data_IF_618595821546
#
_entry.id   IF_618595821546
#
_cell.length_a   1.000
_cell.length_b   1.000
_cell.length_c   1.000
_cell.angle_alpha   90.00
_cell.angle_beta   90.00
_cell.angle_gamma   90.00
#
_symmetry.space_group_name_H-M   'P 1'
#
loop_
_entity.id
_entity.type
_entity.pdbx_description
1 polymer ?
#
# COMPACT_ATOMS: atom_id res chain seq x y z
N UNK A 1 -22.85 -23.64 -26.46
CA UNK A 1 -21.49 -24.15 -25.49
C UNK A 1 -20.37 -23.64 -25.71
N UNK A 2 -19.45 -22.98 -24.88
CA UNK A 2 -18.99 -22.16 -24.85
C UNK A 2 -17.23 -22.82 -23.99
N UNK A 3 -16.59 -23.52 -24.26
CA UNK A 3 -15.03 -23.95 -23.37
C UNK A 3 -14.71 -23.43 -22.73
N UNK A 4 -14.76 -23.86 -21.03
CA UNK A 4 -14.09 -23.34 -19.95
C UNK A 4 -12.39 -22.70 -20.78
N UNK A 5 -12.12 -21.64 -21.17
CA UNK A 5 -10.66 -21.26 -20.96
C UNK A 5 -10.03 -21.94 -19.53
N UNK A 6 -9.32 -22.99 -19.62
CA UNK A 6 -8.81 -23.29 -18.59
C UNK A 6 -7.96 -21.74 -17.85
N UNK A 7 -7.94 -21.57 -16.47
CA UNK A 7 -7.83 -20.55 -16.12
C UNK A 7 -6.43 -21.12 -15.11
N UNK A 8 -5.20 -20.45 -15.78
CA UNK A 8 -4.22 -20.91 -15.55
C UNK A 8 -4.02 -20.71 -13.82
N UNK A 9 -3.62 -21.33 -13.27
CA UNK A 9 -3.11 -20.38 -11.56
C UNK A 9 -2.70 -19.06 -12.00
N UNK A 10 -2.94 -18.12 -11.01
CA UNK A 10 -1.94 -16.59 -11.59
C UNK A 10 -0.69 -16.76 -10.78
N UNK A 11 0.18 -16.47 -11.92
CA UNK A 11 1.94 -16.34 -11.76
C UNK A 11 1.89 -15.17 -11.11
N UNK A 12 1.02 -14.76 -10.08
CA UNK A 12 1.66 -13.92 -9.21
C UNK A 12 1.29 -14.15 -7.69
N UNK A 13 2.36 -15.10 -6.61
CA UNK A 13 1.79 -15.43 -5.53
C UNK A 13 1.61 -14.27 -4.30
N UNK A 14 1.77 -13.27 -4.40
CA UNK A 14 1.72 -12.07 -3.53
C UNK A 14 0.19 -11.73 -3.92
N UNK A 15 -0.25 -11.58 -5.23
CA UNK A 15 -2.08 -11.39 -5.65
C UNK A 15 -2.84 -12.60 -4.75
N UNK A 16 -2.65 -14.05 -5.00
CA UNK A 16 -3.20 -15.05 -4.78
C UNK A 16 -3.16 -14.97 -3.08
N UNK A 17 -2.38 -15.00 -2.54
CA UNK A 17 -2.32 -14.50 -0.62
C UNK A 17 -2.88 -13.61 -0.40
N UNK A 18 -2.96 -12.23 -1.51
CA UNK A 18 -3.87 -11.16 -1.19
C UNK A 18 -5.35 -11.35 -0.97
N UNK A 19 -5.78 -12.35 -2.26
CA UNK A 19 -7.09 -12.84 -2.26
C UNK A 19 -7.73 -13.42 -0.90
N UNK A 20 -6.95 -14.16 -0.67
CA UNK A 20 -7.02 -15.05 0.77
C UNK A 20 -7.36 -14.37 1.70
N UNK A 21 -6.72 -13.51 2.22
CA UNK A 21 -6.50 -12.47 2.91
C UNK A 21 -7.69 -11.30 2.86
N UNK A 22 -7.89 -11.28 1.87
CA UNK A 22 -9.35 -10.32 1.90
C UNK A 22 -10.68 -10.96 2.57
N UNK A 23 -10.56 -12.30 1.46
CA UNK A 23 -11.41 -13.06 1.64
C UNK A 23 -11.73 -13.44 3.40
N UNK A 24 -10.20 -13.75 3.97
CA UNK A 24 -10.81 -14.28 5.49
C UNK A 24 -10.67 -12.92 6.20
N UNK A 25 -10.82 -11.43 6.12
CA UNK A 25 -11.32 -10.58 6.27
C UNK A 25 -12.59 -10.16 6.28
N UNK A 26 -13.14 -10.27 5.27
CA UNK A 26 -14.48 -10.23 5.13
C UNK A 26 -15.02 -11.08 5.85
N UNK A 27 -15.05 -12.03 5.87
CA UNK A 27 -15.37 -13.27 6.76
C UNK A 27 -15.79 -12.80 8.06
N UNK A 28 -14.34 -12.16 8.54
CA UNK A 28 -14.35 -12.17 10.08
C UNK A 28 -15.22 -10.49 10.41
N UNK A 29 -15.47 -10.04 9.24
CA UNK A 29 -16.31 -8.46 9.06
C UNK A 29 -17.20 -8.23 8.57
N UNK A 30 -18.49 -10.02 8.25
CA UNK A 30 -19.10 -9.98 7.41
C UNK A 30 -20.93 -8.77 7.69
N UNK A 31 -21.14 -8.96 8.78
CA UNK A 31 -21.99 -7.75 9.17
C UNK A 31 -21.53 -6.24 8.29
N UNK A 32 -20.67 -5.82 8.65
CA UNK A 32 -20.01 -5.12 8.07
C UNK A 32 -20.00 -4.53 6.82
N UNK A 33 -19.28 -5.60 5.88
CA UNK A 33 -19.48 -5.81 4.70
C UNK A 33 -20.78 -5.78 4.03
N UNK A 34 -21.78 -6.54 4.55
CA UNK A 34 -23.54 -6.47 4.23
C UNK A 34 -24.10 -5.14 4.03
N UNK A 35 -23.70 -4.28 5.66
CA UNK A 35 -24.32 -3.28 5.42
C UNK A 35 -23.85 -2.16 4.51
N UNK A 36 -22.53 -2.48 3.91
CA UNK A 36 -21.68 -1.57 2.94
C UNK A 36 -22.25 -2.10 1.68
N UNK A 37 -23.12 -2.81 1.63
CA UNK A 37 -23.25 -3.74 0.04
C UNK A 37 -24.41 -2.47 -0.20
N UNK A 38 -25.25 -2.74 1.17
CA UNK A 38 -27.07 -2.04 0.34
C UNK A 38 -26.12 -0.70 0.43
N UNK A 39 -26.08 -0.02 1.24
CA UNK A 39 -25.40 1.70 1.31
C UNK A 39 -25.10 1.97 0.01
N UNK A 40 -24.09 0.99 -0.55
CA UNK A 40 -23.31 1.52 -1.87
C UNK A 40 -24.17 1.14 -3.17
N UNK A 41 -25.20 0.16 -3.15
CA UNK A 41 -25.67 -0.34 -4.12
C UNK A 41 -27.53 0.62 -4.16
N UNK A 42 -27.78 1.26 -2.67
CA UNK A 42 -28.39 2.12 -2.80
C UNK A 42 -27.94 4.22 -2.96
N UNK A 43 -27.00 4.02 -2.97
CA UNK A 43 -26.37 5.54 -2.92
C UNK A 43 -26.07 5.74 -4.64
N UNK A 44 -25.32 4.37 -4.81
CA UNK A 44 -24.70 4.56 -6.16
C UNK A 44 -25.45 3.71 -7.14
N UNK A 45 -26.25 3.85 -8.32
CA UNK A 45 -26.93 3.19 -9.16
C UNK A 45 -25.79 1.95 -10.22
N UNK A 46 -24.64 2.62 -10.35
CA UNK A 46 -23.46 2.32 -11.15
C UNK A 46 -23.28 0.98 -10.96
N UNK A 47 -22.66 1.23 -9.70
CA UNK A 47 -22.24 -0.09 -9.17
C UNK A 47 -23.25 -1.08 -8.17
N UNK A 48 -24.64 -0.71 -8.59
CA UNK A 48 -25.54 -1.83 -8.46
C UNK A 48 -25.62 -2.31 -9.33
N UNK A 49 -25.34 -1.86 -10.46
CA UNK A 49 -25.59 -2.50 -11.89
C UNK A 49 -24.58 -3.12 -12.33
N UNK A 50 -23.51 -2.94 -12.21
CA UNK A 50 -22.21 -3.58 -12.18
C UNK A 50 -22.23 -4.56 -11.05
N UNK A 51 -22.41 -4.75 -9.97
CA UNK A 51 -22.46 -5.60 -9.06
C UNK A 51 -23.72 -7.31 -9.40
N UNK A 52 -24.76 -6.39 -10.20
CA UNK A 52 -25.51 -7.37 -10.94
C UNK A 52 -24.62 -8.66 -11.24
N UNK A 53 -23.51 -7.82 -12.58
CA UNK A 53 -22.98 -8.18 -13.92
C UNK A 53 -22.19 -9.22 -12.62
N UNK A 54 -21.00 -8.33 -11.78
CA UNK A 54 -19.52 -9.04 -11.63
C UNK A 54 -19.68 -9.13 -10.06
N UNK A 55 -20.96 -9.30 -8.93
CA UNK A 55 -20.70 -9.71 -7.87
C UNK A 55 -20.11 -9.13 -6.93
N UNK A 56 -19.47 -10.16 -6.24
CA UNK A 56 -18.63 -9.83 -4.95
C UNK A 56 -17.15 -9.71 -5.28
N UNK A 57 -16.68 -10.07 -6.63
CA UNK A 57 -15.74 -9.71 -7.06
C UNK A 57 -15.14 -7.96 -6.84
N UNK A 58 -16.43 -7.16 -7.29
CA UNK A 58 -16.41 -5.80 -7.35
C UNK A 58 -16.20 -5.20 -5.80
N UNK A 59 -17.79 -5.95 -4.61
CA UNK A 59 -17.27 -5.91 -3.89
C UNK A 59 -16.97 -5.48 -2.76
N UNK A 60 -15.70 -6.76 -2.71
CA UNK A 60 -15.01 -7.17 -2.33
C UNK A 60 -13.68 -6.16 -1.99
N UNK A 61 -13.20 -5.73 -3.65
CA UNK A 61 -12.42 -4.53 -3.94
C UNK A 61 -13.05 -3.25 -3.23
N UNK A 62 -14.45 -2.93 -3.35
CA UNK A 62 -14.70 -1.48 -3.04
C UNK A 62 -15.03 -1.64 -1.11
N UNK A 63 -14.96 -2.58 -0.77
CA UNK A 63 -15.04 -2.91 0.68
C UNK A 63 -13.54 -2.25 1.51
N UNK A 64 -12.79 -2.96 0.58
CA UNK A 64 -10.95 -2.84 0.97
C UNK A 64 -10.53 -1.42 0.96
N UNK A 65 -11.25 -0.71 -0.17
CA UNK A 65 -11.05 0.79 -0.70
C UNK A 65 -11.61 1.49 0.21
N UNK A 66 -13.05 1.05 0.38
CA UNK A 66 -13.51 2.06 1.65
C UNK A 66 -12.82 1.97 3.48
N UNK A 67 -12.88 0.86 3.44
CA UNK A 67 -12.01 0.56 5.13
C UNK A 67 -11.00 1.06 4.54
N UNK A 68 -9.54 1.14 4.52
CA UNK A 68 -8.25 2.11 3.78
C UNK A 68 -8.62 3.75 3.82
N UNK A 69 -9.50 3.88 3.27
CA UNK A 69 -9.57 5.37 2.06
C UNK A 69 -10.17 5.95 3.57
N UNK A 70 -11.80 5.45 4.25
CA UNK A 70 -12.33 6.18 5.23
C UNK A 70 -10.76 6.08 6.35
N UNK A 71 -10.16 5.31 7.00
CA UNK A 71 -9.34 5.37 7.61
C UNK A 71 -8.12 7.11 7.60
N UNK A 72 -7.54 6.96 6.18
CA UNK A 72 -6.25 7.46 5.68
C UNK A 72 -6.67 8.81 4.85
N UNK A 73 -8.31 8.52 4.38
CA UNK A 73 -8.28 9.92 3.36
C UNK A 73 -9.34 10.94 3.15
N UNK A 74 -10.50 9.58 3.37
CA UNK A 74 -11.74 10.64 3.30
C UNK A 74 -11.87 12.12 4.45
N UNK A 75 -11.36 11.86 5.60
CA UNK A 75 -11.49 13.29 6.06
C UNK A 75 -10.96 14.41 6.09
N UNK A 76 -9.54 14.65 5.25
CA UNK A 76 -9.03 15.43 4.62
C UNK A 76 -9.16 15.94 2.93
N UNK A 77 -10.09 14.51 2.27
CA UNK A 77 -9.61 15.24 1.02
C UNK A 77 -11.06 14.85 0.73
N UNK A 78 -11.60 15.58 -0.35
CA UNK A 78 -12.86 16.00 -1.23
C UNK A 78 -13.55 14.79 -2.22
N UNK A 79 -12.54 13.78 -2.35
CA UNK A 79 -13.17 12.67 -2.66
C UNK A 79 -13.78 11.15 -2.34
N UNK A 80 -15.35 11.37 -2.94
CA UNK A 80 -16.09 10.16 -1.86
C UNK A 80 -16.03 8.80 -2.79
N UNK A 81 -16.42 8.07 -2.01
CA UNK A 81 -16.63 6.54 -2.53
C UNK A 81 -16.99 6.18 -4.37
N UNK A 82 -17.72 6.97 -4.55
CA UNK A 82 -18.58 7.05 -5.81
C UNK A 82 -17.52 7.70 -6.53
N UNK A 83 -16.42 8.61 -6.85
CA UNK A 83 -15.78 9.23 -7.20
C UNK A 83 -14.75 7.57 -7.09
N UNK A 84 -13.73 7.24 -6.59
CA UNK A 84 -13.43 5.74 -6.13
C UNK A 84 -13.87 4.51 -7.09
N UNK A 85 -15.16 4.72 -6.98
CA UNK A 85 -16.02 3.43 -7.37
C UNK A 85 -15.76 3.49 -8.97
N UNK A 86 -16.37 4.82 -9.60
CA UNK A 86 -15.88 4.92 -10.50
C UNK A 86 -14.44 4.71 -11.57
N UNK A 87 -13.47 5.12 -10.66
CA UNK A 87 -11.86 4.97 -11.08
C UNK A 87 -12.38 3.62 -10.98
N UNK A 88 -12.63 2.74 -10.61
CA UNK A 88 -12.28 1.53 -10.36
C UNK A 88 -12.85 0.86 -11.31
N UNK A 89 -14.14 1.09 -11.49
CA UNK A 89 -15.10 0.52 -12.34
C UNK A 89 -14.16 1.22 -13.95
N UNK A 90 -13.31 2.67 -14.62
CA UNK A 90 -12.87 2.75 -15.44
C UNK A 90 -11.47 1.52 -15.79
N UNK A 91 -10.66 1.84 -14.38
CA UNK A 91 -9.56 0.86 -14.49
C UNK A 91 -10.01 -0.74 -15.26
N UNK A 92 -10.68 -1.08 -14.84
CA UNK A 92 -10.97 -2.46 -14.71
C UNK A 92 -12.01 -3.00 -16.19
N UNK A 93 -12.35 -1.48 -16.65
CA UNK A 93 -13.17 -1.49 -18.14
C UNK A 93 -11.44 -1.53 -19.21
N UNK A 94 -10.58 -1.19 -18.98
CA UNK A 94 -9.88 -0.53 -19.20
C UNK A 94 -9.53 0.95 -20.04
N UNK A 95 -10.62 1.76 -19.39
CA UNK A 95 -10.92 3.44 -20.08
C UNK A 95 -9.83 3.91 -19.74
N UNK A 96 -9.13 3.57 -18.59
CA UNK A 96 -8.22 4.35 -17.75
C UNK A 96 -6.72 4.30 -18.80
N UNK A 97 -6.00 5.16 -19.00
CA UNK A 97 -4.81 5.67 -19.42
C UNK A 97 -3.75 4.50 -18.39
N UNK A 98 -3.90 3.74 -19.14
CA UNK A 98 -2.54 2.56 -18.45
C UNK A 98 -1.30 3.06 -18.72
N UNK A 99 -0.03 3.22 -18.00
CA UNK A 99 1.43 3.30 -17.83
C UNK A 99 1.80 2.82 -19.05
N UNK A 100 2.38 3.38 -20.11
CA UNK A 100 3.02 3.01 -21.02
C UNK A 100 3.80 2.16 -21.58
N UNK A 101 4.11 1.24 -20.34
CA UNK A 101 5.35 0.03 -20.13
C UNK A 101 4.27 -1.10 -20.26
N UNK A 102 2.67 -1.21 -20.13
CA UNK A 102 1.96 -2.29 -20.05
C UNK A 102 1.56 -2.56 -21.44
N UNK A 103 2.51 -3.83 -22.02
CA UNK A 103 1.65 -4.21 -23.36
C UNK A 103 0.40 -4.35 -23.45
N UNK A 104 -0.32 -4.00 -24.19
CA UNK A 104 -1.92 -4.13 -24.56
C UNK A 104 -2.20 -5.72 -24.31
N UNK A 105 -1.41 -6.93 -24.46
CA UNK A 105 -1.60 -8.11 -24.13
C UNK A 105 -1.61 -7.92 -22.63
N UNK A 106 -1.15 -7.59 -21.67
CA UNK A 106 -1.44 -7.64 -20.51
C UNK A 106 -2.32 -6.49 -19.73
N UNK A 107 -2.78 -5.78 -20.61
CA UNK A 107 -4.40 -5.44 -20.25
C UNK A 107 -5.21 -6.33 -19.08
N UNK A 108 -5.43 -6.21 -17.85
CA UNK A 108 -6.23 -6.90 -17.50
C UNK A 108 -7.93 -6.33 -17.34
N UNK A 109 -7.99 -6.54 -18.03
CA UNK A 109 -9.96 -6.50 -18.17
C UNK A 109 -10.31 -7.43 -16.97
N UNK A 110 -10.33 -6.49 -16.06
CA UNK A 110 -11.47 -6.92 -14.71
C UNK A 110 -12.87 -7.08 -14.65
N UNK A 111 -13.21 -6.24 -15.87
CA UNK A 111 -14.93 -6.24 -16.02
C UNK A 111 -14.52 -7.01 -17.80
N UNK A 112 -14.89 -7.42 -18.34
CA UNK A 112 -14.79 -7.68 -19.84
C UNK A 112 -15.66 -7.25 -20.63
N UNK A 113 -17.20 -6.55 -20.03
CA UNK A 113 -17.71 -5.96 -20.48
C UNK A 113 -18.48 -4.72 -20.24
N UNK A 114 -18.21 -4.14 -21.15
CA UNK A 114 -18.89 -2.21 -20.23
C UNK A 114 -20.59 -3.04 -20.45
N UNK A 115 -21.48 -2.03 -19.43
CA UNK A 115 -22.43 -2.13 -19.51
C UNK A 115 -23.30 -0.55 -20.19
N UNK A 116 -24.07 -0.94 -20.78
CA UNK A 116 -24.53 0.24 -21.21
C UNK A 116 -26.06 0.62 -20.50
N UNK A 117 -26.44 1.94 -20.49
CA UNK A 117 -27.30 2.22 -19.48
C UNK A 117 -28.78 1.84 -19.91
N UNK A 118 -29.15 1.62 -20.96
CA UNK A 118 -30.21 0.65 -21.40
C UNK A 118 -30.20 -1.38 -21.05
N UNK A 119 -29.14 -1.64 -21.24
CA UNK A 119 -29.18 -2.93 -21.04
C UNK A 119 -29.58 -3.79 -19.91
N UNK A 120 -29.84 -4.66 -19.83
CA UNK A 120 -29.95 -5.85 -18.86
C UNK A 120 -28.74 -6.18 -18.69
N UNK A 121 -28.46 -6.05 -16.57
CA UNK A 121 -26.97 -6.63 -16.49
C UNK A 121 -27.27 -8.34 -16.67
N UNK A 122 -26.86 -9.03 -17.37
CA UNK A 122 -26.50 -10.49 -17.06
C UNK A 122 -25.71 -10.85 -15.77
N UNK A 123 -26.12 -11.61 -14.94
CA UNK A 123 -25.32 -12.34 -14.31
C UNK A 123 -24.50 -12.93 -14.47
N UNK A 124 -22.83 -12.77 -14.39
CA UNK A 124 -21.95 -13.58 -14.66
C UNK A 124 -21.48 -14.03 -13.46
N UNK A 125 -21.45 -15.48 -12.67
CA UNK A 125 -20.44 -15.59 -11.82
C UNK A 125 -18.97 -15.43 -11.83
N UNK A 126 -18.41 -14.38 -11.21
CA UNK A 126 -17.05 -14.24 -11.81
C UNK A 126 -16.23 -14.24 -9.99
N UNK A 127 -15.20 -15.24 -10.41
CA UNK A 127 -14.52 -15.58 -9.23
C UNK A 127 -13.87 -14.83 -8.22
N UNK A 128 -13.82 -14.89 -7.33
CA UNK A 128 -13.35 -13.40 -6.03
C UNK A 128 -11.55 -14.16 -6.06
N UNK A 129 -11.39 -14.82 -6.71
CA UNK A 129 -9.69 -15.28 -6.84
C UNK A 129 -8.72 -14.52 -7.40
N UNK A 130 -9.44 -13.20 -8.02
CA UNK A 130 -8.53 -12.33 -8.63
C UNK A 130 -8.29 -10.75 -8.09
N UNK A 131 -9.42 -10.72 -6.94
CA UNK A 131 -9.79 -9.79 -6.42
C UNK A 131 -8.45 -8.97 -5.62
N UNK A 132 -7.23 -9.52 -5.43
CA UNK A 132 -6.02 -9.21 -4.67
C UNK A 132 -5.06 -8.92 -6.00
N UNK A 133 -5.12 -9.00 -7.33
CA UNK A 133 -4.64 -8.92 -8.22
C UNK A 133 -5.27 -7.65 -8.98
N UNK A 134 -6.13 -7.45 -9.08
CA UNK A 134 -7.14 -6.19 -8.81
C UNK A 134 -6.89 -5.35 -8.15
N UNK A 135 -6.69 -5.43 -7.00
CA UNK A 135 -6.22 -4.14 -6.01
C UNK A 135 -4.98 -4.28 -6.11
N UNK A 136 -3.77 -4.82 -6.28
CA UNK A 136 -2.51 -4.39 -6.54
C UNK A 136 -1.64 -3.90 -7.95
N UNK A 137 -3.29 -3.86 -8.80
CA UNK A 137 -2.78 -2.53 -10.17
C UNK A 137 -3.58 -1.64 -10.12
N UNK A 138 -4.57 -1.86 -9.01
CA UNK A 138 -5.29 -0.73 -9.18
C UNK A 138 -4.42 0.31 -7.96
N UNK A 139 -3.56 -0.07 -6.75
CA UNK A 139 -2.66 0.66 -6.27
C UNK A 139 -1.65 0.67 -7.19
N UNK A 140 -1.07 0.21 -8.27
CA UNK A 140 0.25 0.41 -9.29
C UNK A 140 -0.42 1.92 -9.68
N UNK A 141 -1.71 1.56 -10.59
CA UNK A 141 -2.22 2.59 -11.10
C UNK A 141 -2.57 3.92 -10.68
N UNK A 142 -2.61 4.46 -9.55
CA UNK A 142 -3.58 5.30 -9.04
C UNK A 142 -1.85 5.96 -8.67
N UNK A 143 -0.86 4.91 -8.22
CA UNK A 143 0.34 5.83 -7.72
C UNK A 143 1.66 5.78 -8.92
N UNK A 144 0.57 6.25 -10.51
CA UNK A 144 1.65 5.82 -11.35
C UNK A 144 1.81 7.68 -11.69
N UNK A 145 3.44 8.01 -12.03
CA UNK A 145 3.56 9.38 -12.15
C UNK A 145 2.56 9.88 -13.00
N UNK A 146 1.59 8.80 -14.05
CA UNK A 146 0.64 9.34 -15.76
C UNK A 146 -0.50 9.59 -15.07
N UNK A 147 -0.97 8.96 -13.44
CA UNK A 147 -2.58 9.45 -12.92
C UNK A 147 -1.76 10.62 -11.86
N UNK A 148 -0.71 11.02 -11.43
CA UNK A 148 -0.12 12.68 -10.65
C UNK A 148 -0.28 13.31 -11.87
N UNK A 149 -0.19 13.55 -13.52
CA UNK A 149 -0.21 14.55 -14.42
C UNK A 149 -1.18 14.50 -15.08
N UNK A 150 -2.36 13.74 -14.59
CA UNK A 150 -3.38 14.45 -15.00
C UNK A 150 -4.17 15.58 -15.01
N UNK A 151 -4.31 16.36 -16.18
CA UNK A 151 -4.86 18.00 -15.85
C UNK A 151 -6.81 17.64 -15.14
N UNK A 152 -7.36 16.53 -15.59
CA UNK A 152 -8.76 16.34 -15.43
C UNK A 152 -8.72 14.53 -15.25
N UNK A 153 -9.87 14.60 -14.52
CA UNK A 153 -10.22 13.30 -14.21
C UNK A 153 -11.47 13.38 -14.53
N UNK A 154 -12.20 12.49 -15.98
CA UNK A 154 -12.83 12.45 -16.28
C UNK A 154 -13.56 10.79 -16.25
N UNK A 155 -14.59 11.02 -15.28
CA UNK A 155 -15.27 9.73 -14.47
C UNK A 155 -16.26 9.01 -15.07
N UNK A 156 -16.97 9.32 -16.24
CA UNK A 156 -17.57 9.12 -17.30
C UNK A 156 -17.63 7.72 -17.76
N UNK A 157 -18.52 6.87 -17.61
CA UNK A 157 -18.33 5.61 -18.33
C UNK A 157 -19.09 5.29 -19.45
N UNK A 158 -19.35 6.72 -20.13
CA UNK A 158 -19.84 6.79 -21.60
C UNK A 158 -21.08 5.71 -22.13
N UNK A 159 -21.82 5.32 -20.78
CA UNK A 159 -22.91 4.31 -21.12
C UNK A 159 -23.96 4.79 -21.45
N UNK A 160 -24.25 5.93 -21.88
CA UNK A 160 -25.66 6.82 -22.30
C UNK A 160 -26.60 7.31 -21.69
N UNK A 161 -26.21 6.91 -20.16
CA UNK A 161 -26.69 7.81 -18.76
C UNK A 161 -27.11 9.22 -19.24
N UNK A 162 -28.55 9.16 -18.56
CA UNK A 162 -28.85 10.26 -18.94
C UNK A 162 -28.28 11.79 -17.97
N UNK A 163 -27.85 11.52 -16.84
CA UNK A 163 -27.41 12.32 -15.70
C UNK A 163 -25.64 12.19 -16.32
N UNK A 164 -24.99 13.13 -16.22
CA UNK A 164 -23.05 13.22 -16.49
C UNK A 164 -23.18 12.51 -15.53
N UNK A 165 -21.60 12.02 -15.20
CA UNK A 165 -20.93 11.32 -14.00
C UNK A 165 -19.91 12.67 -13.49
N UNK A 166 -19.45 12.92 -12.21
CA UNK A 166 -18.63 13.75 -12.34
C UNK A 166 -16.98 14.06 -13.17
N UNK A 167 -16.88 15.38 -13.22
CA UNK A 167 -15.58 15.79 -13.91
C UNK A 167 -14.15 16.40 -12.42
N UNK A 168 -13.35 15.70 -12.38
CA UNK A 168 -12.56 16.47 -11.60
C UNK A 168 -11.62 17.17 -12.26
N UNK A 169 -11.49 18.60 -12.48
CA UNK A 169 -10.90 19.33 -12.94
C UNK A 169 -9.73 20.01 -12.07
N UNK A 170 -9.32 19.44 -10.96
CA UNK A 170 -7.94 20.22 -10.10
C UNK A 170 -6.82 19.37 -9.71
N UNK A 171 -6.04 19.09 -9.93
CA UNK A 171 -5.10 17.92 -9.93
C UNK A 171 -5.43 17.65 -8.07
N UNK A 172 -5.22 19.06 -7.52
CA UNK A 172 -4.78 18.64 -5.94
C UNK A 172 -6.46 18.22 -5.01
N UNK A 173 -7.25 17.48 -5.68
CA UNK A 173 -8.11 17.22 -5.79
C UNK A 173 -7.77 15.01 -5.53
N UNK A 174 -7.09 14.95 -6.36
CA UNK A 174 -6.85 13.43 -6.37
C UNK A 174 -4.88 12.93 -5.69
N UNK A 175 -4.34 14.43 -5.92
CA UNK A 175 -3.43 14.14 -5.47
C UNK A 175 -2.68 13.65 -3.92
N UNK A 176 -3.45 13.84 -2.98
CA UNK A 176 -3.60 13.09 -1.79
C UNK A 176 -3.61 11.68 -2.23
N UNK A 177 -4.91 11.04 -3.13
CA UNK A 177 -4.60 9.65 -3.09
C UNK A 177 -3.87 9.65 -3.70
N UNK A 178 -3.37 9.72 -5.12
CA UNK A 178 -1.73 9.42 -5.56
C UNK A 178 -0.72 9.04 -4.62
N UNK A 179 -0.40 10.35 -3.94
CA UNK A 179 0.49 9.53 -3.08
C UNK A 179 0.20 8.84 -1.88
N UNK A 180 -1.12 8.17 -1.35
CA UNK A 180 -1.23 7.49 -0.47
C UNK A 180 -1.16 6.21 -1.19
N UNK A 181 -1.68 5.75 -2.56
CA UNK A 181 -2.05 4.56 -3.27
C UNK A 181 -0.25 4.68 -3.58
N UNK A 182 0.87 5.42 -3.87
CA UNK A 182 2.11 5.10 -4.22
C UNK A 182 2.66 4.45 -2.82
N UNK A 183 2.60 5.10 -1.81
CA UNK A 183 3.00 4.10 -0.43
C UNK A 183 2.78 3.14 -0.25
N UNK A 184 1.49 3.19 0.05
CA UNK A 184 0.79 1.62 -0.25
C UNK A 184 1.16 0.42 -1.32
N UNK A 185 1.38 0.94 -2.21
CA UNK A 185 1.52 0.05 -3.18
C UNK A 185 3.20 -0.06 -3.19
N UNK A 186 4.18 0.27 -2.41
CA UNK A 186 5.65 0.66 -2.31
C UNK A 186 6.30 -0.71 -0.82
N UNK A 187 5.25 -0.14 0.12
CA UNK A 187 4.95 -1.16 1.11
C UNK A 187 4.45 -2.15 0.99
N UNK A 188 3.48 -2.39 0.33
CA UNK A 188 3.03 -4.19 0.06
C UNK A 188 4.06 -4.37 -0.84
N UNK A 189 4.48 -4.44 -2.26
CA UNK A 189 5.52 -4.66 -3.13
C UNK A 189 7.00 -4.83 -2.19
N UNK A 190 6.99 -4.39 -1.09
CA UNK A 190 8.48 -4.86 -0.92
C UNK A 190 8.44 -5.67 0.95
N UNK A 191 7.36 -5.67 1.27
CA UNK A 191 7.06 -6.08 2.46
C UNK A 191 6.46 -7.32 2.46
N UNK A 192 5.53 -7.37 1.40
CA UNK A 192 4.78 -8.15 1.58
C UNK A 192 3.51 -8.60 1.90
N UNK A 193 3.23 -7.72 3.33
CA UNK A 193 2.02 -7.46 4.46
C UNK A 193 1.25 -6.24 3.80
N UNK A 194 -0.13 -6.52 4.28
CA UNK A 194 -0.84 -5.86 3.28
C UNK A 194 -2.10 -5.22 4.41
N UNK A 195 -1.04 -4.79 5.85
CA UNK A 195 -1.55 -4.19 6.71
C UNK A 195 -1.82 -2.43 6.52
N UNK A 196 -1.03 -2.17 5.58
CA UNK A 196 -0.67 -0.82 4.88
C UNK A 196 -2.19 -0.57 3.93
N UNK A 197 -3.03 -1.38 3.88
CA UNK A 197 -4.53 -1.70 3.34
C UNK A 197 -5.33 -1.72 4.61
N UNK A 198 -5.39 -2.30 5.35
CA UNK A 198 -5.81 -2.47 6.64
C UNK A 198 -6.66 -3.79 5.96
N UNK A 199 -6.18 -4.54 5.41
CA UNK A 199 -6.61 -6.54 5.60
C UNK A 199 -5.67 -6.89 6.58
N UNK A 200 -6.51 -7.97 7.01
CA UNK A 200 -5.65 -9.21 7.87
C UNK A 200 -5.88 -8.40 9.36
N UNK A 201 -4.53 -9.00 10.22
CA UNK A 201 -4.53 -8.66 11.89
C UNK A 201 -4.22 -7.54 11.64
N UNK A 202 -4.74 -6.26 11.71
CA UNK A 202 -4.42 -4.67 11.88
C UNK A 202 -3.86 -5.22 13.18
N UNK A 203 -2.11 -5.20 13.35
CA UNK A 203 -1.59 -4.77 15.01
C UNK A 203 -2.28 -3.12 15.12
N UNK A 204 -3.22 -2.83 16.36
CA UNK A 204 -3.99 -1.86 16.66
C UNK A 204 -2.88 -0.90 17.18
N UNK A 205 -1.60 -1.23 17.78
CA UNK A 205 -0.41 0.03 18.01
C UNK A 205 0.13 0.36 17.28
N UNK A 206 -0.53 1.40 16.48
CA UNK A 206 -0.14 2.98 15.61
C UNK A 206 0.83 3.03 16.02
N UNK A 207 1.10 3.05 17.34
CA UNK A 207 2.81 3.99 17.85
C UNK A 207 3.69 3.27 17.07
N UNK A 208 3.87 1.72 16.99
CA UNK A 208 4.91 0.75 15.80
C UNK A 208 4.52 1.06 14.12
N UNK A 209 5.61 2.13 13.55
CA UNK A 209 5.41 2.08 12.40
C UNK A 209 7.08 2.34 11.75
N UNK A 210 7.17 1.55 10.89
CA UNK A 210 8.37 1.58 9.92
C UNK A 210 8.38 2.64 9.86
N UNK A 211 10.02 3.13 9.98
CA UNK A 211 10.43 4.43 9.51
C UNK A 211 10.22 4.80 7.91
N UNK A 212 10.09 5.54 7.41
CA UNK A 212 9.48 6.20 6.26
C UNK A 212 10.96 6.88 5.37
N UNK A 213 11.58 7.38 5.93
CA UNK A 213 12.92 7.58 5.69
C UNK A 213 14.52 6.63 6.53
N UNK A 214 15.14 6.01 5.66
CA UNK A 214 15.76 5.66 6.16
C UNK A 214 17.47 6.04 6.39
N UNK A 215 17.72 5.65 7.16
CA UNK A 215 18.91 6.66 7.69
C UNK A 215 20.41 5.82 7.37
N UNK A 216 20.97 7.16 6.51
CA UNK A 216 22.09 6.11 6.08
C UNK A 216 23.32 6.72 6.78
N UNK A 217 24.09 5.52 6.73
CA UNK A 217 25.18 5.37 7.87
C UNK A 217 26.44 5.01 6.80
N UNK A 218 27.58 4.82 7.10
CA UNK A 218 28.32 3.95 7.09
C UNK A 218 28.48 3.03 7.42
N UNK A 219 29.08 1.75 6.48
CA UNK A 219 29.18 0.61 6.23
C UNK A 219 30.25 0.24 7.48
N UNK A 220 31.14 1.26 7.89
CA UNK A 220 32.36 1.10 8.92
C UNK A 220 31.48 0.79 10.19
N UNK A 221 30.42 1.12 10.30
CA UNK A 221 29.57 1.01 11.85
C UNK A 221 29.22 -0.71 12.05
N UNK A 222 28.72 -0.90 11.15
CA UNK A 222 28.27 -2.73 11.41
C UNK A 222 29.83 -3.49 11.02
N UNK A 223 30.86 -3.37 10.56
CA UNK A 223 32.32 -3.73 10.23
C UNK A 223 32.89 -4.45 11.48
N UNK A 224 32.86 -5.66 11.79
CA UNK A 224 33.32 -6.22 13.04
C UNK A 224 35.02 -5.43 13.28
N UNK A 225 36.38 -5.62 11.98
CA UNK A 225 36.84 -5.46 12.56
C UNK A 225 37.67 -3.50 12.24
N UNK A 226 36.24 -2.71 12.89
CA UNK A 226 36.61 -1.60 13.05
C UNK A 226 37.34 -1.11 14.24
N UNK A 227 38.59 -0.41 13.96
CA UNK A 227 39.24 -0.27 15.64
C UNK A 227 40.06 -1.01 16.52
N UNK A 228 40.01 -0.89 17.27
CA UNK A 228 41.04 -2.14 18.04
C UNK A 228 40.30 -3.08 19.09
N UNK A 229 38.82 -3.17 18.58
CA UNK A 229 38.23 -4.13 19.53
C UNK A 229 37.01 -4.09 18.67
N UNK A 230 36.98 -5.29 17.97
CA UNK A 230 36.41 -6.35 17.31
C UNK A 230 34.43 -6.31 17.80
N UNK A 231 33.60 -5.59 17.20
CA UNK A 231 32.33 -5.53 18.10
C UNK A 231 31.36 -6.58 16.85
N UNK A 232 30.39 -7.30 17.13
CA UNK A 232 29.53 -7.88 16.19
C UNK A 232 28.51 -7.19 15.99
N UNK A 233 28.22 -7.09 14.64
CA UNK A 233 26.96 -6.29 13.78
C UNK A 233 25.78 -7.01 14.72
N UNK A 234 25.59 -8.22 15.61
CA UNK A 234 24.67 -8.77 15.54
C UNK A 234 24.35 -7.70 16.92
N UNK A 235 25.84 -7.57 17.94
CA UNK A 235 25.18 -7.07 19.51
C UNK A 235 25.12 -5.67 19.27
N UNK A 236 26.03 -4.58 17.90
CA UNK A 236 25.95 -3.65 17.90
C UNK A 236 24.02 -3.26 17.56
N UNK A 237 23.43 -4.33 16.98
CA UNK A 237 22.31 -4.20 16.66
C UNK A 237 20.99 -4.24 17.99
N UNK A 238 21.27 -5.40 18.58
CA UNK A 238 20.77 -5.74 19.82
C UNK A 238 21.00 -4.75 21.15
N UNK A 239 22.19 -3.77 21.48
CA UNK A 239 22.17 -2.93 21.89
C UNK A 239 21.37 -1.52 21.28
N UNK A 240 21.62 -1.25 19.99
CA UNK A 240 20.61 0.21 19.85
C UNK A 240 19.14 -0.35 20.05
N UNK A 241 18.93 -1.84 19.85
CA UNK A 241 17.16 -2.03 19.68
C UNK A 241 16.94 -1.62 21.46
N UNK A 242 17.85 -2.10 22.43
CA UNK A 242 17.76 -2.02 24.04
C UNK A 242 17.36 -0.57 24.36
N UNK A 243 18.38 -0.14 24.10
CA UNK A 243 18.47 1.34 24.21
C UNK A 243 17.40 2.99 23.55
N UNK A 244 17.11 2.12 22.34
CA UNK A 244 15.64 2.78 21.90
C UNK A 244 14.59 2.73 21.95
N UNK A 245 14.12 1.50 22.14
CA UNK A 245 13.02 0.79 22.36
C UNK A 245 12.28 0.69 21.13
N UNK A 246 13.14 0.29 19.55
CA UNK A 246 12.97 0.58 18.49
C UNK A 246 12.05 -1.57 18.83
N UNK A 247 11.18 -1.93 17.94
CA UNK A 247 11.10 -3.68 17.91
C UNK A 247 11.38 -3.90 16.74
N UNK A 248 12.20 -3.76 15.94
CA UNK A 248 12.82 -4.10 15.18
C UNK A 248 13.70 -3.06 13.98
N UNK A 249 15.17 -3.53 13.63
CA UNK A 249 16.14 -2.74 12.71
C UNK A 249 16.51 -3.51 11.89
N UNK A 250 16.37 -3.31 10.80
CA UNK A 250 16.41 -3.47 9.07
C UNK A 250 17.46 -2.86 8.73
N UNK A 251 18.69 -3.64 7.97
CA UNK A 251 20.14 -3.04 7.54
C UNK A 251 19.73 -3.46 6.19
N UNK A 252 20.62 -2.55 5.10
CA UNK A 252 20.23 -2.78 3.89
C UNK A 252 21.61 -1.99 2.67
N UNK A 253 22.40 -3.17 2.73
CA UNK A 253 23.93 -2.63 2.21
C UNK A 253 23.89 -1.83 0.82
N UNK A 254 23.97 -0.68 0.53
CA UNK A 254 24.25 -0.04 -0.74
C UNK A 254 25.24 -0.31 -1.20
N UNK A 255 25.90 -1.24 -2.16
CA UNK A 255 27.25 -1.17 -2.78
C UNK A 255 27.05 -0.46 -4.16
N UNK A 256 27.67 0.69 -3.94
CA UNK A 256 27.82 1.83 -4.41
C UNK A 256 29.54 1.88 -4.95
N UNK A 257 30.11 1.20 -5.35
CA UNK A 257 31.78 1.77 -5.35
C UNK A 257 32.28 1.13 -4.46
N UNK A 258 33.83 0.81 -4.42
CA UNK A 258 34.39 0.17 -3.48
C UNK A 258 35.18 1.12 -2.54
N UNK A 259 34.49 2.65 -2.07
CA UNK A 259 35.61 3.48 -1.86
C UNK A 259 34.67 3.46 -0.70
N UNK A 260 33.08 4.15 -0.57
CA UNK A 260 32.15 4.30 0.06
C UNK A 260 31.17 3.47 0.45
N UNK A 261 31.08 2.28 0.93
CA UNK A 261 30.13 1.34 1.48
C UNK A 261 28.77 1.87 2.31
N UNK A 262 28.01 2.42 2.03
CA UNK A 262 26.75 2.84 3.20
C UNK A 262 25.81 2.02 3.35
N UNK A 263 25.22 2.14 4.68
CA UNK A 263 24.21 0.76 4.83
C UNK A 263 23.01 2.13 5.04
N UNK A 264 21.83 1.39 4.58
CA UNK A 264 20.35 2.28 4.41
C UNK A 264 19.83 1.28 6.06
N UNK A 265 19.74 1.78 7.17
CA UNK A 265 18.84 1.61 8.14
C UNK A 265 17.25 2.18 8.41
N UNK A 266 16.72 1.35 8.31
CA UNK A 266 14.96 1.23 8.50
C UNK A 266 14.46 0.62 10.09
N UNK A 267 13.75 1.05 10.67
CA UNK A 267 13.09 0.56 11.88
C UNK A 267 11.53 0.66 12.24
N UNK A 268 11.40 0.12 13.19
CA UNK A 268 9.82 -0.53 13.51
C UNK A 268 9.71 -0.24 15.03
N UNK A 269 8.80 0.66 15.04
CA UNK A 269 8.90 1.02 16.45
C UNK A 269 8.02 2.79 17.02
N UNK A 270 7.99 2.98 17.90
CA UNK A 270 7.51 4.10 18.06
C UNK A 270 7.87 5.67 17.87
N UNK A 271 7.16 6.77 17.22
CA UNK A 271 7.58 7.79 16.43
C UNK A 271 9.19 8.56 18.13
N UNK A 272 8.89 8.69 18.71
CA UNK A 272 9.86 8.43 20.03
C UNK A 272 10.90 7.78 19.81
N UNK A 273 10.83 6.48 19.99
CA UNK A 273 11.90 5.29 19.65
C UNK A 273 13.13 5.51 18.53
N UNK A 274 11.85 5.63 17.09
CA UNK A 274 13.06 5.85 16.00
C UNK A 274 13.53 7.06 15.87
N UNK A 275 12.90 8.17 16.63
CA UNK A 275 13.66 9.50 16.83
C UNK A 275 15.24 9.47 17.65
N UNK A 276 15.32 8.19 18.90
CA UNK A 276 16.27 7.94 19.33
C UNK A 276 17.18 7.31 19.35
N UNK A 277 17.03 6.23 17.93
CA UNK A 277 17.64 5.20 16.81
C UNK A 277 18.38 6.54 16.10
N UNK A 278 17.90 7.50 15.52
CA UNK A 278 17.93 8.35 14.46
C UNK A 278 18.94 9.02 14.95
N UNK A 279 19.23 9.77 16.25
CA UNK A 279 19.89 10.30 17.07
C UNK A 279 21.13 9.80 17.31
N UNK A 280 21.15 8.65 17.59
CA UNK A 280 22.44 7.38 17.72
C UNK A 280 22.49 7.04 16.52
N UNK A 281 22.37 7.12 15.33
CA UNK A 281 22.76 6.98 14.17
C UNK A 281 23.79 7.86 13.83
N UNK A 282 23.36 8.92 14.12
CA UNK A 282 23.70 9.97 13.46
C UNK A 282 24.68 10.37 14.69
N UNK A 283 25.60 10.22 15.42
CA UNK A 283 26.98 10.18 16.53
C UNK A 283 27.68 9.10 15.01
N UNK A 284 29.27 9.98 15.48
CA UNK A 284 29.87 10.11 15.34
C UNK A 284 30.63 8.31 15.63
N UNK A 285 31.21 7.98 14.37
CA UNK A 285 30.92 6.02 14.51
C UNK A 285 32.06 5.80 15.80
N UNK A 286 33.23 6.28 15.84
CA UNK A 286 34.23 5.96 16.72
C UNK A 286 33.13 6.49 18.60
N UNK A 287 32.15 7.40 18.57
CA UNK A 287 32.06 7.61 19.67
C UNK A 287 30.96 6.66 19.98
N UNK A 288 29.99 5.68 19.06
CA UNK A 288 29.01 5.07 18.84
C UNK A 288 29.64 3.83 19.78
N UNK A 289 30.62 3.26 18.47
CA UNK A 289 31.17 2.33 19.16
C UNK A 289 31.81 2.12 20.46
N UNK A 290 32.43 3.26 20.87
CA UNK A 290 32.76 3.05 22.27
C UNK A 290 31.58 2.98 23.01
N UNK A 291 30.32 4.10 23.15
CA UNK A 291 29.97 3.64 23.81
C UNK A 291 28.95 2.47 24.18
N UNK A 292 29.10 1.27 22.85
CA UNK A 292 28.42 0.14 22.76
C UNK A 292 29.83 -0.90 23.55
N UNK A 293 30.62 -0.55 23.44
CA UNK A 293 31.59 -1.32 24.10
C UNK A 293 31.42 -1.28 25.17
N UNK A 294 31.51 -0.12 25.79
CA UNK A 294 31.43 0.30 27.62
C UNK A 294 30.16 0.11 28.35
N UNK A 295 28.82 -0.83 26.94
CA UNK A 295 27.73 -0.21 27.47
C UNK A 295 27.25 0.75 28.18
N UNK A 296 27.76 2.17 27.67
CA UNK A 296 27.27 3.22 28.24
C UNK A 296 26.17 4.23 27.38
N UNK A 297 25.19 4.01 27.31
CA UNK A 297 23.70 4.83 26.82
C UNK A 297 24.58 5.97 26.39
N UNK A 298 24.70 6.87 25.20
CA UNK A 298 25.02 8.70 24.89
C UNK A 298 23.79 9.48 26.49
N UNK A 299 24.25 10.00 26.20
CA UNK A 299 23.53 11.39 26.76
C UNK A 299 22.27 11.82 25.57
N UNK A 300 22.85 11.96 24.92
CA UNK A 300 21.74 12.52 23.37
C UNK A 300 20.51 11.85 23.19
N UNK A 301 20.54 10.45 23.78
CA UNK A 301 19.57 9.64 24.08
C UNK A 301 18.53 9.56 24.97
N UNK A 302 18.92 10.24 26.10
CA UNK A 302 18.11 9.55 27.36
C UNK A 302 17.18 11.03 27.88
N UNK A 303 16.16 11.07 28.05
CA UNK A 303 14.63 11.64 27.94
C UNK A 303 15.36 12.93 28.88
N UNK A 304 16.03 12.77 29.45
CA UNK A 304 16.33 14.12 30.62
C UNK A 304 16.58 15.67 30.63
N UNK A 305 16.58 16.01 29.27
CA UNK A 305 16.88 17.21 28.39
C UNK A 305 15.61 16.90 27.35
N UNK A 306 14.38 16.81 27.59
CA UNK A 306 13.11 17.41 26.77
C UNK A 306 12.49 17.93 28.04
#
# INVERSE_FOLDING_TARGET
MLTLGTTAPSTHPLAERFSIEIQSDIEKNIDEYELFCVDMCEECEFVRRYNIAYGPRLMYVLFVLKRWLTAELFRFCRLTMEHIALLFLQFGLGMAKLPSDVSDANRIRLFPHKLMWNETADVVNHSVSDCGLALILFLRYLGSQQFSMCHSLDLSLQDGRPMPYPILMRQPIWEPLHQLAFRTYHHIAVSGRFDAIYVGDIVQDWSESESRDPIIVSSSLLRQNYGESPLSAHRILDLLQEWTGVSQIFTRNLYQNRRNDVILITSVGTATARQRLARLLLLPIDQLRRAIRDEVMPLSVRDETL
#
